data_IF_954017799057
#
_entry.id   IF_954017799057
#
_cell.length_a   1.000
_cell.length_b   1.000
_cell.length_c   1.000
_cell.angle_alpha   90.00
_cell.angle_beta   90.00
_cell.angle_gamma   90.00
#
_symmetry.space_group_name_H-M   'P 1'
#
loop_
_entity.id
_entity.type
_entity.pdbx_description
1 polymer ?
#
# COMPACT_ATOMS: atom_id res chain seq x y z
N UNK A 1 36.30 -10.39 -14.05
CA UNK A 1 36.56 -9.46 -12.39
C UNK A 1 35.80 -8.50 -12.77
N UNK A 2 35.46 -7.30 -14.04
CA UNK A 2 34.71 -6.39 -14.05
C UNK A 2 33.28 -6.75 -13.70
N UNK A 3 32.88 -7.48 -14.46
CA UNK A 3 30.97 -8.29 -14.11
C UNK A 3 31.40 -8.12 -12.63
N UNK A 4 31.84 -8.96 -11.41
CA UNK A 4 31.53 -9.43 -10.01
C UNK A 4 31.01 -8.01 -9.89
N UNK A 5 31.68 -6.47 -10.29
CA UNK A 5 31.81 -5.40 -9.46
C UNK A 5 30.49 -4.90 -9.42
N UNK A 6 29.96 -4.89 -11.13
CA UNK A 6 28.94 -4.49 -11.33
C UNK A 6 27.83 -5.02 -10.90
N UNK A 7 27.59 -6.47 -10.43
CA UNK A 7 26.78 -7.55 -10.33
C UNK A 7 26.60 -7.06 -8.57
N UNK A 8 27.47 -6.28 -7.99
CA UNK A 8 27.37 -6.13 -6.49
C UNK A 8 26.64 -4.93 -5.82
N UNK A 9 26.95 -3.86 -7.00
CA UNK A 9 26.34 -2.81 -7.06
C UNK A 9 25.01 -2.62 -7.69
N UNK A 10 24.47 -3.24 -8.31
CA UNK A 10 23.56 -3.67 -8.40
C UNK A 10 22.60 -3.80 -7.07
N UNK A 11 22.80 -4.81 -6.79
CA UNK A 11 22.40 -5.46 -5.44
C UNK A 11 22.18 -4.35 -4.14
N UNK A 12 23.24 -3.68 -4.11
CA UNK A 12 23.24 -2.16 -2.84
C UNK A 12 22.38 -1.73 -3.27
N UNK A 13 21.89 -1.15 -4.64
CA UNK A 13 20.69 -0.01 -5.27
C UNK A 13 19.23 -0.59 -4.80
N UNK A 14 19.15 -1.83 -5.12
CA UNK A 14 17.97 -2.29 -5.06
C UNK A 14 17.64 -2.42 -3.65
N UNK A 15 18.34 -3.10 -2.81
CA UNK A 15 18.07 -2.98 -1.10
C UNK A 15 17.84 -1.51 -0.16
N UNK A 16 18.59 -0.53 -0.96
CA UNK A 16 18.27 0.73 -0.29
C UNK A 16 17.04 1.73 -0.99
N UNK A 17 16.50 1.30 -2.19
CA UNK A 17 15.61 1.55 -2.65
C UNK A 17 14.11 1.31 -1.91
N UNK A 18 14.20 -0.51 -1.64
CA UNK A 18 13.17 -0.87 -0.93
C UNK A 18 12.73 -0.25 0.76
N UNK A 19 14.14 -0.38 1.09
CA UNK A 19 13.26 0.17 2.49
C UNK A 19 13.26 1.48 2.55
N UNK A 20 13.66 2.64 2.19
CA UNK A 20 12.86 3.95 1.62
C UNK A 20 11.65 4.01 1.41
N UNK A 21 10.86 3.11 0.37
CA UNK A 21 9.59 2.75 -0.26
C UNK A 21 8.76 2.32 1.29
N UNK A 22 8.89 2.12 2.23
CA UNK A 22 8.37 1.47 3.21
C UNK A 22 7.89 2.05 4.59
N UNK A 23 8.56 3.20 4.37
CA UNK A 23 8.04 4.48 6.15
C UNK A 23 7.12 5.07 5.78
N UNK A 24 6.35 4.44 7.03
CA UNK A 24 4.99 5.02 7.48
C UNK A 24 4.76 6.00 7.87
N UNK A 25 5.74 6.72 7.58
CA UNK A 25 6.20 8.77 8.08
C UNK A 25 5.79 9.29 7.38
N UNK A 26 5.57 8.65 5.80
CA UNK A 26 5.76 9.81 4.64
C UNK A 26 4.57 9.38 4.16
N UNK A 27 3.65 10.94 4.73
CA UNK A 27 2.21 10.73 4.53
C UNK A 27 1.65 10.96 2.78
N UNK A 28 3.04 11.66 2.39
CA UNK A 28 2.84 12.18 0.70
C UNK A 28 2.43 10.63 -0.33
N UNK A 29 3.85 9.83 0.18
CA UNK A 29 3.88 8.81 -0.47
C UNK A 29 3.04 7.72 -0.13
N UNK A 30 2.90 7.67 1.60
CA UNK A 30 1.48 6.58 1.26
C UNK A 30 -0.21 6.97 1.15
N UNK A 31 0.04 8.26 0.95
CA UNK A 31 -1.48 8.93 0.16
C UNK A 31 -1.69 8.64 -0.83
N UNK A 32 -0.30 8.34 -1.85
CA UNK A 32 -0.36 8.71 -2.91
C UNK A 32 -0.85 6.88 -3.80
N UNK A 33 -0.13 5.64 -3.03
CA UNK A 33 0.14 4.83 -2.60
C UNK A 33 -1.46 3.97 -2.65
N UNK A 34 -1.37 4.65 -1.89
CA UNK A 34 -3.17 3.60 -0.88
C UNK A 34 -4.53 4.14 -2.13
N UNK A 35 -4.57 5.49 -2.62
CA UNK A 35 -5.21 6.02 -3.76
C UNK A 35 -5.16 5.63 -4.54
N UNK A 36 -4.05 5.08 -5.17
CA UNK A 36 -3.85 4.11 -6.23
C UNK A 36 -4.25 2.92 -6.56
N UNK A 37 -3.84 2.59 -5.34
CA UNK A 37 -4.48 0.79 -5.16
C UNK A 37 -5.85 0.97 -4.91
N UNK A 38 -6.72 2.32 -4.64
CA UNK A 38 -7.94 2.25 -4.21
C UNK A 38 -8.77 2.00 -5.46
N UNK A 39 -8.05 2.77 -6.50
CA UNK A 39 -8.63 3.69 -7.98
C UNK A 39 -8.52 1.97 -8.93
N UNK A 40 -7.49 1.09 -8.43
CA UNK A 40 -7.40 -0.46 -9.35
C UNK A 40 -8.24 -1.17 -8.56
N UNK A 41 -9.07 -1.21 -7.68
CA UNK A 41 -9.61 -2.15 -6.63
C UNK A 41 -8.81 -3.00 -5.65
N UNK A 42 -7.62 -2.71 -5.29
CA UNK A 42 -6.57 -3.41 -4.88
C UNK A 42 -7.08 -2.70 -3.46
N UNK A 43 -7.99 -3.22 -2.61
CA UNK A 43 -8.24 -3.14 -1.37
C UNK A 43 -7.46 -3.30 -0.61
N UNK A 44 -7.26 -4.52 -0.57
CA UNK A 44 -5.92 -5.29 0.15
C UNK A 44 -4.41 -4.91 0.30
N UNK A 45 -3.69 -4.19 -0.69
CA UNK A 45 -2.65 -3.31 -1.04
C UNK A 45 -3.08 -1.92 -0.64
N UNK A 46 -4.07 -1.52 -0.73
CA UNK A 46 -4.35 -0.24 -0.27
C UNK A 46 -4.50 0.39 1.11
N UNK A 47 -4.52 -0.78 2.07
CA UNK A 47 -5.12 -1.02 3.57
C UNK A 47 -4.29 -0.09 4.18
N UNK A 48 -2.60 -0.93 4.16
CA UNK A 48 -1.59 -0.66 4.86
C UNK A 48 -1.26 1.05 5.12
N UNK A 49 -1.02 1.39 3.79
CA UNK A 49 -0.29 2.49 3.94
C UNK A 49 -1.79 3.30 3.59
N UNK A 50 -2.53 3.39 3.65
CA UNK A 50 -4.12 4.25 3.91
C UNK A 50 -4.07 4.36 5.16
N UNK A 51 -3.70 3.63 6.41
CA UNK A 51 -3.67 3.29 7.72
C UNK A 51 -2.79 4.10 8.52
N UNK A 52 -1.64 4.02 7.87
CA UNK A 52 -0.35 5.01 8.13
C UNK A 52 -0.77 6.43 7.71
N UNK A 53 -1.53 6.84 6.45
CA UNK A 53 -2.01 8.09 6.52
C UNK A 53 -3.05 8.56 7.34
N UNK A 54 -3.53 7.75 8.03
CA UNK A 54 -4.98 8.31 8.91
C UNK A 54 -4.59 8.08 10.04
N UNK A 55 -3.17 7.45 10.32
CA UNK A 55 -3.03 7.63 11.94
C UNK A 55 -1.80 8.77 12.10
N UNK A 56 -1.14 9.18 10.68
CA UNK A 56 -0.39 10.30 10.70
C UNK A 56 -0.61 11.72 10.56
N UNK A 57 -1.02 11.85 9.37
CA UNK A 57 -1.70 12.83 8.66
C UNK A 57 -3.15 12.73 8.34
N UNK A 58 -4.08 12.62 8.79
CA UNK A 58 -5.36 12.25 8.46
C UNK A 58 -5.93 13.85 7.52
N UNK A 59 -5.94 14.73 7.71
CA UNK A 59 -5.96 15.62 6.76
C UNK A 59 -5.42 16.09 5.82
N UNK A 60 -3.91 15.54 5.24
CA UNK A 60 -3.80 15.91 4.25
C UNK A 60 -3.86 15.96 3.00
N UNK A 61 -5.41 14.82 2.71
CA UNK A 61 -6.05 15.02 1.46
C UNK A 61 -7.56 14.64 1.77
N UNK A 62 -8.45 15.29 1.06
CA UNK A 62 -9.44 15.34 1.44
C UNK A 62 -10.04 13.81 1.22
N UNK A 63 -9.36 13.04 0.13
CA UNK A 63 -10.44 11.64 0.13
C UNK A 63 -9.84 10.65 0.67
N UNK A 64 -9.11 11.10 1.76
CA UNK A 64 -8.56 9.65 2.60
C UNK A 64 -9.37 9.14 3.62
N UNK A 65 -10.86 10.04 4.03
CA UNK A 65 -11.94 9.09 4.26
C UNK A 65 -12.41 8.34 3.21
N UNK A 66 -12.54 9.00 2.04
CA UNK A 66 -13.64 8.63 1.18
C UNK A 66 -12.91 7.09 0.69
N UNK A 67 -11.88 7.04 0.70
CA UNK A 67 -10.97 5.53 0.29
C UNK A 67 -11.06 4.71 1.47
N UNK A 68 -10.60 5.66 2.76
CA UNK A 68 -11.15 4.93 3.74
C UNK A 68 -12.59 3.69 3.54
N UNK A 69 -13.62 4.63 3.48
CA UNK A 69 -14.87 4.05 3.45
C UNK A 69 -14.63 3.08 1.92
N UNK A 70 -14.21 3.20 1.49
CA UNK A 70 -14.17 1.88 -0.21
C UNK A 70 -13.49 1.12 0.22
N UNK A 71 -12.44 1.51 0.70
CA UNK A 71 -11.12 -0.22 1.41
C UNK A 71 -12.09 -0.73 2.08
N UNK A 72 -12.47 -0.36 3.40
CA UNK A 72 -13.09 -1.22 4.36
C UNK A 72 -14.44 -2.01 3.58
N UNK A 73 -15.00 -1.54 3.26
CA UNK A 73 -16.18 -1.52 2.24
C UNK A 73 -15.89 -2.92 1.09
N UNK A 74 -15.14 -2.79 0.77
CA UNK A 74 -14.21 -4.12 -0.75
C UNK A 74 -13.65 -4.85 0.34
N UNK A 75 -12.87 -4.46 1.37
CA UNK A 75 -12.58 -5.80 2.31
C UNK A 75 -13.72 -6.67 2.79
N UNK A 76 -14.83 -6.16 3.28
CA UNK A 76 -15.86 -6.90 3.79
C UNK A 76 -16.50 -7.51 2.66
N UNK A 77 -16.13 -7.13 1.49
CA UNK A 77 -16.88 -8.06 0.17
C UNK A 77 -16.55 -9.13 0.33
N UNK A 78 -14.97 -8.91 0.19
CA UNK A 78 -14.08 -9.71 -0.43
C UNK A 78 -14.00 -11.18 0.96
N UNK A 79 -14.65 -10.81 2.36
CA UNK A 79 -14.52 -11.81 3.25
C UNK A 79 -16.11 -12.14 3.09
N UNK A 80 -16.74 -11.44 2.61
CA UNK A 80 -18.35 -12.00 2.77
C UNK A 80 -17.90 -13.16 1.23
N UNK A 81 -17.46 -12.80 0.36
CA UNK A 81 -17.26 -13.76 -0.50
C UNK A 81 -16.75 -15.11 -0.16
N UNK A 82 -15.40 -14.93 0.41
CA UNK A 82 -14.73 -16.08 0.90
C UNK A 82 -16.11 -17.02 1.75
N UNK A 83 -16.73 -16.57 2.88
CA UNK A 83 -17.48 -17.07 3.65
C UNK A 83 -18.27 -18.07 2.82
N UNK A 84 -19.63 -17.43 1.81
CA UNK A 84 -20.17 -17.86 0.85
C UNK A 84 -19.92 -19.33 0.12
N UNK A 85 -18.56 -19.18 -0.33
CA UNK A 85 -17.88 -19.96 -0.92
C UNK A 85 -17.63 -21.35 0.14
N UNK A 86 -17.20 -21.48 1.20
CA UNK A 86 -17.00 -21.90 2.24
C UNK A 86 -18.38 -22.58 2.57
N UNK A 87 -18.80 -21.78 2.69
CA UNK A 87 -20.67 -22.49 3.24
C UNK A 87 -21.63 -23.14 2.76
N UNK A 88 -21.02 -22.95 1.16
CA UNK A 88 -21.77 -23.89 0.34
C UNK A 88 -20.71 -25.34 -0.45
#
# INVERSE_FOLDING_TARGET
MKIKTLVAMLFLSAGATTVVAQDATNCNSNSSISHEAVRAGNFKDAYTPWKAVLENCPTLRFYTFTDGYKILKGLMGQIRNIRNILMN
#
